data_IF_249078136364
#
_entry.id   IF_249078136364
#
_cell.length_a   1.000
_cell.length_b   1.000
_cell.length_c   1.000
_cell.angle_alpha   90.00
_cell.angle_beta   90.00
_cell.angle_gamma   90.00
#
_symmetry.space_group_name_H-M   'P 1'
#
loop_
_entity.id
_entity.type
_entity.pdbx_description
1 polymer ?
#
# COMPACT_ATOMS: atom_id res chain seq x y z
N UNK A 1 -0.59 -3.56 29.75
CA UNK A 1 -1.70 -2.81 28.73
C UNK A 1 -1.58 -4.09 27.18
N UNK A 2 -0.25 -3.14 26.71
CA UNK A 2 -0.10 -3.67 25.29
C UNK A 2 1.19 -4.53 25.36
N UNK A 3 1.60 -5.56 26.33
CA UNK A 3 2.73 -6.08 26.39
C UNK A 3 2.16 -7.82 26.19
N UNK A 4 1.44 -8.45 25.84
CA UNK A 4 0.58 -9.39 25.91
C UNK A 4 0.58 -10.10 24.14
N UNK A 5 1.28 -11.06 23.41
CA UNK A 5 1.24 -11.33 22.21
C UNK A 5 -0.42 -12.25 21.41
N UNK A 6 -1.29 -12.55 23.07
CA UNK A 6 -1.72 -13.46 23.20
C UNK A 6 -2.89 -12.23 23.34
N UNK A 7 -3.14 -11.29 23.68
CA UNK A 7 -4.66 -10.15 24.67
C UNK A 7 -5.11 -10.03 23.49
N UNK A 8 -6.11 -10.29 22.74
CA UNK A 8 -7.19 -9.49 21.94
C UNK A 8 -7.71 -8.54 22.63
N UNK A 9 -8.49 -7.12 21.78
CA UNK A 9 -8.87 -6.39 21.91
C UNK A 9 -10.27 -6.95 22.53
N UNK A 10 -10.65 -6.33 24.12
CA UNK A 10 -12.31 -6.74 23.58
C UNK A 10 -13.35 -6.21 22.55
N UNK A 11 -12.81 -5.88 21.68
CA UNK A 11 -13.70 -4.74 20.37
C UNK A 11 -13.20 -5.99 19.62
N UNK A 12 -12.28 -6.81 19.44
CA UNK A 12 -12.29 -7.65 18.66
C UNK A 12 -13.89 -8.58 18.21
N UNK A 13 -14.67 -8.84 19.32
CA UNK A 13 -15.70 -9.44 19.70
C UNK A 13 -17.41 -8.72 19.12
N UNK A 14 -16.90 -7.23 18.77
CA UNK A 14 -18.11 -6.77 18.24
C UNK A 14 -18.08 -5.91 17.30
N UNK A 15 -16.52 -6.51 16.12
CA UNK A 15 -16.29 -6.27 14.78
C UNK A 15 -17.18 -6.81 14.06
N UNK A 16 -18.19 -6.07 13.57
CA UNK A 16 -19.20 -6.70 12.48
C UNK A 16 -18.27 -7.03 10.96
N UNK A 17 -19.01 -8.01 10.74
CA UNK A 17 -19.22 -8.63 9.48
C UNK A 17 -19.03 -7.70 8.23
N UNK A 18 -19.56 -6.18 8.41
CA UNK A 18 -19.62 -5.30 7.39
C UNK A 18 -18.26 -4.21 7.25
N UNK A 19 -16.84 -4.85 8.21
CA UNK A 19 -16.34 -4.07 7.89
C UNK A 19 -14.79 -5.20 6.90
N UNK A 20 -15.92 -5.80 6.33
CA UNK A 20 -14.54 -6.29 5.22
C UNK A 20 -13.75 -7.78 5.78
N UNK A 21 -13.65 -8.19 7.34
CA UNK A 21 -13.11 -8.94 7.88
C UNK A 21 -13.69 -10.63 8.11
N UNK A 22 -12.75 -11.39 7.44
CA UNK A 22 -12.82 -12.85 8.52
C UNK A 22 -12.02 -12.34 9.53
N UNK A 23 -12.15 -11.96 10.28
CA UNK A 23 -11.16 -11.81 11.64
C UNK A 23 -10.80 -12.34 12.32
N UNK A 24 -10.84 -13.95 11.44
CA UNK A 24 -10.72 -15.23 12.00
C UNK A 24 -9.59 -15.78 11.22
N UNK A 25 -8.71 -15.40 10.40
CA UNK A 25 -7.73 -16.16 9.76
C UNK A 25 -6.51 -16.29 10.32
N UNK A 26 -5.65 -17.32 10.02
CA UNK A 26 -4.09 -17.62 10.86
C UNK A 26 -2.96 -16.69 10.15
N UNK A 27 -2.13 -16.38 10.68
CA UNK A 27 -0.62 -15.71 9.89
C UNK A 27 -0.72 -16.33 9.06
N UNK A 28 0.09 -17.94 9.15
CA UNK A 28 -0.16 -18.63 7.89
C UNK A 28 -0.74 -18.60 7.00
N UNK A 29 -2.18 -18.85 7.16
CA UNK A 29 -3.13 -18.45 5.76
C UNK A 29 -2.56 -16.93 5.00
N UNK A 30 -2.43 -16.13 5.86
CA UNK A 30 -2.43 -14.19 5.35
C UNK A 30 -0.90 -14.44 4.91
N UNK A 31 -0.03 -15.47 5.64
CA UNK A 31 1.11 -15.41 4.66
C UNK A 31 1.28 -16.16 3.15
N UNK A 32 0.35 -17.54 2.99
CA UNK A 32 0.38 -18.16 2.02
C UNK A 32 -0.80 -17.61 1.33
N UNK A 33 -1.77 -16.67 1.49
CA UNK A 33 -2.61 -15.97 -0.07
C UNK A 33 -1.82 -14.63 0.19
N UNK A 34 -0.60 -14.27 0.50
CA UNK A 34 -0.06 -13.18 0.10
C UNK A 34 -0.94 -11.50 0.89
N UNK A 35 -2.24 -11.56 1.55
CA UNK A 35 -2.73 -10.82 2.26
C UNK A 35 -1.73 -9.98 3.81
N UNK A 36 -0.77 -10.89 4.24
CA UNK A 36 0.75 -10.53 4.90
C UNK A 36 1.80 -10.97 4.29
N UNK A 37 2.69 -9.93 3.97
CA UNK A 37 3.97 -10.30 3.46
C UNK A 37 4.60 -9.40 4.13
N UNK A 38 5.46 -10.36 4.86
CA UNK A 38 7.03 -9.82 6.00
C UNK A 38 8.55 -10.48 5.64
N UNK A 39 9.42 -9.83 6.01
CA UNK A 39 10.62 -10.14 6.08
C UNK A 39 11.70 -8.85 6.33
N UNK A 40 12.99 -9.50 5.28
CA UNK A 40 13.80 -8.45 4.66
C UNK A 40 13.28 -7.59 3.34
N UNK A 41 14.28 -6.26 2.85
CA UNK A 41 13.84 -6.20 1.76
C UNK A 41 13.86 -7.30 0.37
N UNK A 42 15.24 -7.95 0.53
CA UNK A 42 15.59 -9.03 -0.20
C UNK A 42 14.31 -9.84 -0.53
N UNK A 43 13.69 -10.63 0.50
CA UNK A 43 12.54 -11.62 0.75
C UNK A 43 11.29 -11.03 0.05
N UNK A 44 11.04 -9.77 0.50
CA UNK A 44 9.47 -8.85 0.21
C UNK A 44 9.83 -8.84 -0.66
N UNK A 45 10.30 -7.76 -1.73
CA UNK A 45 10.42 -7.46 -3.04
C UNK A 45 10.08 -8.47 -3.80
N UNK A 46 10.46 -9.89 -4.16
CA UNK A 46 9.78 -11.00 -5.21
C UNK A 46 8.46 -11.53 -4.71
N UNK A 47 8.18 -11.50 -3.81
CA UNK A 47 6.48 -11.52 -3.19
C UNK A 47 5.96 -10.67 -3.25
N UNK A 48 6.47 -8.93 -3.42
CA UNK A 48 5.49 -8.03 -3.83
C UNK A 48 5.46 -8.57 -5.48
N UNK A 49 6.60 -8.27 -6.19
CA UNK A 49 6.46 -9.27 -7.86
C UNK A 49 5.37 -9.86 -8.35
N UNK A 50 5.60 -10.92 -7.61
CA UNK A 50 4.01 -12.04 -7.73
C UNK A 50 3.00 -11.32 -7.79
N UNK A 51 2.27 -10.83 -6.79
CA UNK A 51 1.20 -9.70 -6.77
C UNK A 51 1.19 -9.07 -7.73
N UNK A 52 2.12 -8.28 -8.14
CA UNK A 52 2.15 -7.33 -9.25
C UNK A 52 1.55 -8.31 -10.47
N UNK A 53 2.45 -9.03 -11.25
CA UNK A 53 2.08 -9.84 -11.58
C UNK A 53 0.51 -10.61 -12.25
N UNK A 54 0.37 -10.76 -11.00
CA UNK A 54 -0.98 -11.49 -10.92
C UNK A 54 -2.26 -10.48 -10.95
N UNK A 55 -2.10 -9.95 -10.01
CA UNK A 55 -3.60 -9.00 -10.34
C UNK A 55 -3.66 -7.75 -11.03
N UNK A 56 -2.12 -7.07 -11.57
CA UNK A 56 -1.97 -6.31 -12.48
C UNK A 56 -2.81 -4.42 -11.73
N UNK A 57 -2.40 -4.51 -10.65
CA UNK A 57 -2.85 -3.35 -10.19
C UNK A 57 -2.47 -2.02 -10.75
N UNK A 58 -3.68 -1.33 -10.75
CA UNK A 58 -3.28 0.24 -11.50
C UNK A 58 -3.12 0.95 -10.21
N UNK A 59 -3.17 0.85 -8.82
CA UNK A 59 -2.33 1.64 -7.51
C UNK A 59 -2.60 0.43 -6.72
N UNK A 60 -1.41 0.56 -5.32
CA UNK A 60 -1.25 0.17 -4.67
C UNK A 60 -1.48 0.64 -3.53
N UNK A 61 -1.74 0.53 -1.88
CA UNK A 61 -1.35 0.90 -0.53
C UNK A 61 -0.81 0.27 -0.36
N UNK A 62 0.05 0.34 0.94
CA UNK A 62 1.13 -0.34 1.69
C UNK A 62 0.57 0.02 3.06
N UNK A 63 0.01 -1.20 3.52
CA UNK A 63 0.15 -1.09 5.36
C UNK A 63 0.83 -1.28 5.71
N UNK A 64 2.34 -0.30 6.16
CA UNK A 64 3.40 -0.84 7.00
C UNK A 64 3.15 -0.37 8.39
N UNK A 65 3.39 -2.11 9.14
CA UNK A 65 3.24 -1.62 10.64
C UNK A 65 1.87 -2.54 10.61
N UNK A 66 1.81 -3.65 10.64
CA UNK A 66 1.01 -4.37 11.16
C UNK A 66 1.28 -4.96 12.25
N UNK A 67 0.33 -5.48 13.36
CA UNK A 67 0.51 -5.76 14.87
C UNK A 67 1.53 -5.48 15.68
N UNK A 68 1.97 -6.21 16.75
CA UNK A 68 2.54 -5.14 17.64
C UNK A 68 4.02 -5.32 17.87
N UNK A 69 4.22 -4.46 17.02
CA UNK A 69 5.72 -3.91 16.73
C UNK A 69 5.93 -2.46 17.64
N UNK A 70 7.31 -2.89 18.15
CA UNK A 70 7.88 -1.83 18.86
C UNK A 70 8.14 -0.13 18.06
N UNK A 71 8.00 1.04 18.41
CA UNK A 71 8.47 2.57 17.72
C UNK A 71 9.34 2.36 16.96
N UNK A 72 10.86 1.79 17.35
CA UNK A 72 12.11 1.93 16.53
C UNK A 72 11.76 0.53 15.27
N UNK A 73 11.36 -0.84 15.76
CA UNK A 73 11.20 -0.99 14.51
C UNK A 73 10.09 -0.54 13.76
N UNK A 74 8.87 -0.09 13.85
CA UNK A 74 8.53 0.52 12.62
C UNK A 74 9.08 1.51 12.22
N UNK A 75 9.88 2.22 12.39
CA UNK A 75 10.56 3.25 12.03
C UNK A 75 11.72 2.98 10.75
N UNK A 76 12.13 1.71 12.04
CA UNK A 76 13.02 1.11 10.85
C UNK A 76 12.61 0.22 9.40
N UNK A 77 11.13 -0.10 9.46
CA UNK A 77 10.37 -0.82 8.36
C UNK A 77 10.30 0.24 7.73
N UNK A 78 9.65 1.48 8.16
CA UNK A 78 9.22 2.66 6.75
C UNK A 78 10.53 3.13 6.19
N UNK A 79 11.50 3.15 6.98
CA UNK A 79 13.02 3.40 6.35
C UNK A 79 13.59 3.13 5.17
N UNK A 80 13.40 1.35 5.47
CA UNK A 80 13.54 0.24 4.72
C UNK A 80 12.98 0.16 3.62
N UNK A 81 11.31 0.39 3.35
CA UNK A 81 10.41 0.67 2.97
C UNK A 81 10.63 1.64 1.88
N UNK A 82 10.80 2.90 2.58
CA UNK A 82 10.91 4.22 1.17
C UNK A 82 12.59 4.10 0.78
N UNK A 83 13.51 3.32 1.32
CA UNK A 83 15.21 3.30 0.78
C UNK A 83 14.80 2.52 0.02
N UNK A 84 14.81 1.20 -0.08
CA UNK A 84 14.68 -0.01 -0.54
C UNK A 84 13.60 -0.72 -1.61
N UNK A 85 12.29 -0.51 -0.56
CA UNK A 85 11.15 -1.53 -0.77
C UNK A 85 10.59 -0.40 -2.55
N UNK A 86 10.37 0.32 -1.87
CA UNK A 86 8.96 1.08 -3.22
C UNK A 86 9.97 1.66 -4.62
N UNK A 87 11.51 1.88 -4.54
CA UNK A 87 12.19 1.59 -5.51
C UNK A 87 11.77 0.98 -6.35
N UNK A 88 12.50 -0.32 -5.67
CA UNK A 88 12.35 -1.79 -6.65
C UNK A 88 10.95 -2.22 -7.15
N UNK A 89 9.99 -1.67 -6.13
CA UNK A 89 8.72 -2.29 -6.57
C UNK A 89 8.08 -1.04 -7.95
N UNK A 90 8.44 0.38 -8.23
CA UNK A 90 8.65 0.90 -9.61
C UNK A 90 9.07 0.65 -10.35
N UNK A 91 10.36 0.06 -10.58
CA UNK A 91 11.43 -0.61 -11.22
C UNK A 91 10.55 -1.74 -11.81
N UNK A 92 9.55 -2.81 -11.13
CA UNK A 92 9.39 -3.93 -11.39
C UNK A 92 8.00 -3.13 -12.23
N UNK A 93 7.47 -2.16 -11.93
CA UNK A 93 6.11 -1.79 -12.17
C UNK A 93 6.45 -1.38 -13.66
N UNK A 94 7.42 -0.56 -13.89
CA UNK A 94 8.06 -0.39 -15.21
C UNK A 94 8.32 -1.12 -16.09
N UNK A 95 8.98 -2.08 -15.74
CA UNK A 95 9.27 -3.91 -15.88
C UNK A 95 8.23 -4.78 -16.81
N UNK A 96 6.52 -4.34 -15.95
CA UNK A 96 5.46 -4.84 -16.35
C UNK A 96 4.89 -4.36 -17.11
N UNK A 97 5.29 -2.94 -17.30
CA UNK A 97 4.27 -1.94 -17.91
C UNK A 97 2.95 -1.85 -17.32
N UNK A 98 3.25 -1.73 -15.89
CA UNK A 98 1.57 -1.52 -15.42
C UNK A 98 1.55 0.53 -15.44
N UNK A 99 0.53 0.33 -15.94
CA UNK A 99 0.51 1.91 -15.83
C UNK A 99 -0.32 2.70 -14.56
N UNK A 100 0.22 3.96 -14.57
CA UNK A 100 -0.45 4.77 -13.16
C UNK A 100 -1.97 5.06 -13.04
N UNK A 101 -2.47 5.34 -12.22
CA UNK A 101 -3.75 5.91 -12.14
C UNK A 101 -3.83 6.84 -12.21
N UNK A 102 -2.85 7.80 -12.65
CA UNK A 102 -2.36 9.22 -12.84
C UNK A 102 -2.27 9.15 -14.07
N UNK A 103 -1.73 8.39 -14.83
CA UNK A 103 -1.35 8.62 -16.11
C UNK A 103 -2.66 8.11 -17.23
N UNK A 104 -3.90 6.86 -16.48
CA UNK A 104 -4.78 6.54 -17.41
C UNK A 104 -5.84 7.05 -16.51
N UNK A 105 -6.85 6.98 -16.90
CA UNK A 105 -7.93 6.87 -16.44
C UNK A 105 -8.63 5.66 -16.03
N UNK A 106 -8.80 5.53 -14.82
CA UNK A 106 -9.57 4.67 -14.44
C UNK A 106 -10.73 3.84 -15.15
N UNK A 107 -11.82 5.31 -15.23
CA UNK A 107 -12.86 5.33 -15.79
C UNK A 107 -13.18 4.35 -17.25
N UNK A 108 -12.07 5.26 -17.94
CA UNK A 108 -11.78 5.02 -19.27
C UNK A 108 -11.01 4.04 -20.00
N UNK A 109 -9.94 3.96 -19.38
CA UNK A 109 -8.95 3.36 -19.99
C UNK A 109 -8.27 3.69 -20.49
N UNK A 110 -8.36 5.48 -20.78
CA UNK A 110 -7.09 6.28 -21.77
C UNK A 110 -6.52 6.80 -20.83
N UNK A 111 -4.99 6.90 -22.04
CA UNK A 111 -3.85 8.25 -21.10
C UNK A 111 -5.03 9.28 -20.97
N UNK A 112 -4.34 10.32 -19.63
CA UNK A 112 -4.68 11.71 -19.76
C UNK A 112 -4.19 12.75 -20.78
N UNK A 113 -4.92 13.33 -21.42
CA UNK A 113 -4.11 14.24 -22.41
C UNK A 113 -3.10 15.40 -21.51
N UNK A 114 -1.83 15.60 -21.64
CA UNK A 114 -1.69 16.63 -21.09
C UNK A 114 -1.90 17.42 -21.01
N UNK A 115 -3.10 18.57 -20.04
CA UNK A 115 -3.04 19.63 -20.30
C UNK A 115 -2.20 20.31 -19.45
N UNK A 116 -1.13 21.06 -20.16
CA UNK A 116 0.01 22.26 -19.51
C UNK A 116 -0.68 22.93 -18.20
N UNK A 117 0.50 22.52 -16.73
CA UNK A 117 0.37 22.97 -15.64
C UNK A 117 0.05 24.25 -15.71
N UNK A 118 -1.26 24.77 -15.38
CA UNK A 118 -1.63 25.92 -15.30
C UNK A 118 -0.11 26.58 -13.98
N UNK A 119 0.43 27.55 -14.49
CA UNK A 119 1.49 28.06 -13.40
C UNK A 119 0.92 28.50 -12.48
N UNK A 120 1.28 28.60 -11.65
CA UNK A 120 0.90 29.20 -10.10
C UNK A 120 0.50 30.53 -10.42
N UNK A 121 0.63 31.43 -11.21
CA UNK A 121 0.72 33.28 -11.30
C UNK A 121 -0.89 32.93 -11.49
N UNK A 122 -1.69 32.38 -12.13
CA UNK A 122 -3.47 32.48 -12.33
C UNK A 122 -4.07 32.19 -10.73
N UNK A 123 -3.55 31.49 -9.95
CA UNK A 123 -4.66 31.33 -8.81
C UNK A 123 -4.70 32.49 -7.81
N UNK A 124 -3.65 33.43 -8.42
CA UNK A 124 -3.95 34.59 -7.09
C UNK A 124 -4.35 36.09 -7.91
N UNK A 125 -4.68 36.11 -8.89
CA UNK A 125 -5.28 37.08 -10.02
C UNK A 125 -7.37 36.56 -9.88
N UNK A 126 -8.13 35.86 -8.59
CA UNK A 126 -9.74 35.80 -8.83
C UNK A 126 -9.68 36.97 -7.56
N UNK A 127 -10.01 37.96 -7.61
CA UNK A 127 -10.71 38.73 -6.66
C UNK A 127 -12.37 38.40 -6.22
N UNK A 128 -12.21 37.88 -5.02
CA UNK A 128 -13.47 37.27 -4.28
C UNK A 128 -14.82 38.55 -4.92
N UNK A 129 -15.41 38.02 -5.49
CA UNK A 129 -17.02 38.94 -5.47
C UNK A 129 -17.49 37.78 -4.30
#
# INVERSE_FOLDING_TARGET
>A
GMTSRKRVLPTMKVATANRGGQLSRSFEDQVDDHTIIFGTPKTVIPKIRHVLEYLRPGSVFFWDGDGAMTHDDQMRSLRLMGEEVLPAVREIADELELPSSFEVDPKTGKKFEETEAETPDEIAATPGD
#
